data_IF_395658366750
#
_entry.id   IF_395658366750
#
_cell.length_a   1.000
_cell.length_b   1.000
_cell.length_c   1.000
_cell.angle_alpha   90.00
_cell.angle_beta   90.00
_cell.angle_gamma   90.00
#
_symmetry.space_group_name_H-M   'P 1'
#
loop_
_entity.id
_entity.type
_entity.pdbx_description
1 polymer ?
#
# COMPACT_ATOMS: atom_id res chain seq x y z
N UNK A 1 9.11 6.56 9.84
CA UNK A 1 8.92 7.86 9.73
C UNK A 1 7.94 8.23 8.95
N UNK A 2 7.23 9.28 9.96
CA UNK A 2 6.10 9.67 9.46
C UNK A 2 6.30 11.26 9.95
N UNK A 3 5.74 12.55 9.16
CA UNK A 3 4.90 13.59 10.21
C UNK A 3 3.73 13.49 10.24
N UNK A 4 3.24 14.37 11.41
CA UNK A 4 1.62 14.29 11.48
C UNK A 4 1.33 15.94 11.41
N UNK A 5 0.40 16.48 10.68
CA UNK A 5 0.02 17.45 10.92
C UNK A 5 -1.93 17.47 11.79
N UNK A 6 -1.91 18.94 12.55
CA UNK A 6 -3.01 18.68 13.44
C UNK A 6 -3.87 19.82 12.92
N UNK A 7 -5.60 19.81 12.97
CA UNK A 7 -6.17 20.78 12.96
C UNK A 7 -7.31 21.07 13.78
N UNK A 8 -7.54 21.72 14.65
CA UNK A 8 -8.65 21.75 15.61
C UNK A 8 -10.21 21.81 15.06
N UNK A 9 -10.96 20.55 15.75
CA UNK A 9 -12.47 20.95 14.99
C UNK A 9 -12.94 22.15 15.86
N UNK A 10 -13.94 22.87 14.75
CA UNK A 10 -14.42 24.27 14.89
C UNK A 10 -15.45 23.83 16.27
N UNK A 11 -14.67 24.87 17.15
CA UNK A 11 -15.64 25.24 18.33
C UNK A 11 -17.46 26.17 18.12
N UNK A 12 -18.22 25.51 19.17
CA UNK A 12 -19.15 25.50 19.04
C UNK A 12 -19.46 27.02 19.37
N UNK A 13 -20.52 27.38 19.36
CA UNK A 13 -20.68 28.72 19.92
C UNK A 13 -21.34 28.70 21.72
N UNK A 14 -21.17 29.70 22.35
CA UNK A 14 -21.53 29.63 24.39
C UNK A 14 -21.16 28.44 24.40
N UNK A 15 -19.83 27.74 24.58
CA UNK A 15 -18.73 27.26 25.31
C UNK A 15 -19.45 25.40 25.12
N UNK A 16 -20.34 25.36 24.16
CA UNK A 16 -20.74 24.11 23.79
C UNK A 16 -19.87 22.75 23.37
N UNK A 17 -18.64 23.36 23.83
CA UNK A 17 -17.32 22.23 22.97
C UNK A 17 -17.57 22.37 21.89
N UNK A 18 -16.96 21.29 21.13
CA UNK A 18 -16.63 21.08 19.80
C UNK A 18 -17.63 20.62 18.58
N UNK A 19 -17.66 20.87 17.26
CA UNK A 19 -18.88 20.04 16.81
C UNK A 19 -18.20 18.97 16.33
N UNK A 20 -18.78 18.08 16.15
CA UNK A 20 -18.71 16.57 16.04
C UNK A 20 -17.97 16.21 14.75
N UNK A 21 -17.08 14.96 14.95
CA UNK A 21 -16.33 14.93 13.99
C UNK A 21 -17.12 14.54 12.63
N UNK A 22 -16.41 14.88 11.13
CA UNK A 22 -16.89 15.05 9.99
C UNK A 22 -17.61 13.67 9.56
N UNK A 23 -18.15 13.51 8.42
CA UNK A 23 -17.97 12.09 8.27
C UNK A 23 -17.56 11.50 6.75
N UNK A 24 -17.17 10.56 6.68
CA UNK A 24 -15.87 10.11 5.66
C UNK A 24 -16.56 10.90 4.58
N UNK A 25 -17.84 10.91 4.26
CA UNK A 25 -18.07 11.93 2.90
C UNK A 25 -17.84 12.83 2.76
N UNK A 26 -17.84 13.74 3.57
CA UNK A 26 -17.44 14.88 4.23
C UNK A 26 -15.94 15.37 4.15
N UNK A 27 -15.36 14.50 4.75
CA UNK A 27 -13.62 14.32 4.36
C UNK A 27 -13.10 14.20 2.90
N UNK A 28 -13.58 13.04 2.05
CA UNK A 28 -13.62 13.19 1.00
C UNK A 28 -13.93 14.29 0.17
N UNK A 29 -15.10 15.16 -0.02
CA UNK A 29 -15.42 16.60 -0.47
C UNK A 29 -14.72 17.85 -0.19
N UNK A 30 -14.10 17.18 0.32
CA UNK A 30 -12.42 18.32 1.09
C UNK A 30 -11.63 18.85 -0.52
N UNK A 31 -11.16 17.75 -1.03
CA UNK A 31 -10.29 17.77 -2.74
C UNK A 31 -11.09 16.79 -3.75
N UNK A 32 -11.33 17.52 -5.17
CA UNK A 32 -11.74 16.36 -5.99
C UNK A 32 -11.11 15.50 -6.24
N UNK A 33 -11.37 13.94 -6.52
CA UNK A 33 -11.21 12.51 -6.84
C UNK A 33 -10.51 11.78 -5.45
N UNK A 34 -10.67 12.68 -5.09
CA UNK A 34 -10.12 11.44 -3.26
C UNK A 34 -11.19 10.36 -3.32
N UNK A 35 -10.12 9.06 -2.58
CA UNK A 35 -10.78 7.55 -2.24
C UNK A 35 -9.71 7.19 -0.95
N UNK A 36 -10.76 6.54 -0.59
CA UNK A 36 -10.20 5.64 0.55
C UNK A 36 -9.20 4.67 -0.28
N UNK A 37 -8.41 4.13 0.40
CA UNK A 37 -7.66 3.16 -0.19
C UNK A 37 -7.45 1.88 1.23
N UNK A 38 -7.60 0.51 0.77
CA UNK A 38 -7.02 -0.43 2.44
C UNK A 38 -9.03 -1.01 2.60
N UNK A 39 -9.68 -0.62 1.79
CA UNK A 39 -11.45 -1.09 2.54
C UNK A 39 -11.42 -1.86 1.01
N UNK A 40 -12.32 -3.47 1.69
CA UNK A 40 -12.78 -3.89 0.51
C UNK A 40 -14.06 -3.71 -0.08
N UNK A 41 -14.11 -3.05 -0.82
CA UNK A 41 -15.27 -2.69 -1.62
C UNK A 41 -16.39 -3.45 -2.25
N UNK A 42 -15.73 -4.87 -2.83
CA UNK A 42 -16.30 -6.26 -3.31
C UNK A 42 -16.99 -6.42 -1.79
N UNK A 43 -16.48 -6.19 -0.20
CA UNK A 43 -16.51 -7.73 0.16
C UNK A 43 -18.26 -7.89 0.99
N UNK A 44 -18.82 -9.23 0.81
CA UNK A 44 -20.20 -9.21 1.52
C UNK A 44 -20.95 -8.25 2.38
N UNK A 45 -21.90 -7.59 2.24
CA UNK A 45 -22.41 -7.00 3.22
C UNK A 45 -21.54 -5.20 3.43
N UNK A 46 -20.96 -4.79 2.28
CA UNK A 46 -20.29 -3.44 2.47
C UNK A 46 -21.61 -2.57 1.76
N UNK A 47 -21.42 -1.81 2.90
CA UNK A 47 -22.39 -0.55 2.25
C UNK A 47 -21.54 1.16 1.97
N UNK A 48 -21.47 1.23 1.02
CA UNK A 48 -21.23 2.47 0.64
C UNK A 48 -21.64 3.75 0.99
N UNK A 49 -23.13 3.69 1.25
CA UNK A 49 -23.70 5.15 1.39
C UNK A 49 -23.92 5.16 3.24
N UNK A 50 -23.58 3.82 4.06
CA UNK A 50 -23.54 3.86 5.31
C UNK A 50 -22.09 4.10 6.21
N UNK A 51 -20.89 3.52 5.03
CA UNK A 51 -19.63 4.00 5.24
C UNK A 51 -19.75 5.82 5.03
N UNK A 52 -20.22 6.18 3.32
CA UNK A 52 -19.76 7.68 3.25
C UNK A 52 -20.81 8.52 4.50
N UNK A 53 -21.49 8.02 5.60
CA UNK A 53 -22.18 8.53 6.37
C UNK A 53 -21.37 8.75 8.01
N UNK A 54 -20.69 7.72 7.76
CA UNK A 54 -19.95 6.84 9.46
C UNK A 54 -19.50 8.64 9.58
N UNK A 55 -18.84 8.65 11.22
CA UNK A 55 -18.18 9.55 11.18
C UNK A 55 -16.75 9.22 11.26
N UNK A 56 -15.64 10.14 11.00
CA UNK A 56 -14.48 9.75 11.02
C UNK A 56 -13.67 8.92 12.42
N UNK A 57 -14.49 9.71 13.60
CA UNK A 57 -14.46 8.94 14.92
C UNK A 57 -14.39 7.40 15.12
N UNK A 58 -15.41 6.82 14.17
CA UNK A 58 -15.26 5.26 13.85
C UNK A 58 -14.46 4.51 13.42
N UNK A 59 -13.32 5.29 12.99
CA UNK A 59 -12.34 4.72 12.30
C UNK A 59 -10.82 4.81 12.94
N UNK A 60 -9.69 4.10 13.11
CA UNK A 60 -8.45 4.31 13.91
C UNK A 60 -7.89 5.37 12.85
N UNK A 61 -7.95 5.13 11.82
CA UNK A 61 -7.39 6.16 10.45
C UNK A 61 -7.95 5.17 9.25
N UNK A 62 -7.95 6.70 7.64
CA UNK A 62 -8.29 6.17 6.59
C UNK A 62 -7.00 6.43 6.04
N UNK A 63 -6.66 5.58 4.63
CA UNK A 63 -6.05 5.88 4.01
C UNK A 63 -6.49 6.94 2.85
N UNK A 64 -6.12 8.39 2.65
CA UNK A 64 -6.77 8.71 1.26
C UNK A 64 -5.50 9.22 0.64
N UNK A 65 -6.38 8.99 -1.03
CA UNK A 65 -5.58 9.61 -1.94
C UNK A 65 -6.25 9.65 -3.96
N UNK A 66 -5.17 9.60 -4.41
CA UNK A 66 -6.31 9.64 -5.99
C UNK A 66 -5.81 8.71 -6.50
N UNK A 67 -7.00 7.31 -6.91
CA UNK A 67 -6.28 6.18 -7.76
C UNK A 67 -5.89 6.67 -9.05
N UNK A 68 -5.04 6.10 -9.26
CA UNK A 68 -4.02 6.21 -10.62
C UNK A 68 -2.84 7.27 -10.60
N UNK A 69 -2.61 7.59 -8.80
CA UNK A 69 -1.67 9.10 -9.13
C UNK A 69 -1.11 8.57 -7.71
N UNK A 70 -1.82 8.68 -6.56
CA UNK A 70 -1.11 8.30 -5.28
C UNK A 70 0.15 6.87 -5.26
N UNK A 71 1.69 7.22 -4.13
CA UNK A 71 1.82 6.01 -4.38
C UNK A 71 1.53 5.43 -2.42
N UNK A 72 1.49 6.37 -2.00
CA UNK A 72 1.01 5.81 -0.63
C UNK A 72 0.28 6.76 0.09
N UNK A 73 -0.05 7.47 -0.53
CA UNK A 73 -1.39 8.40 0.13
C UNK A 73 -1.00 9.45 1.26
N UNK A 74 -1.77 9.68 2.15
CA UNK A 74 -2.11 10.12 3.36
C UNK A 74 -2.89 9.45 4.41
N UNK A 75 -2.43 9.70 5.74
CA UNK A 75 -3.38 8.74 6.77
C UNK A 75 -4.31 10.19 7.25
N UNK A 76 -5.40 9.76 7.64
CA UNK A 76 -6.92 10.41 8.34
C UNK A 76 -6.95 10.15 8.89
N UNK A 77 -7.21 10.97 10.32
CA UNK A 77 -7.73 10.12 11.53
C UNK A 77 -8.53 11.52 12.75
N UNK A 78 -9.82 11.13 13.15
CA UNK A 78 -9.86 12.10 14.10
C UNK A 78 -10.16 11.83 15.56
N UNK A 79 -9.06 12.79 16.52
CA UNK A 79 -8.46 12.94 17.84
C UNK A 79 -9.86 12.89 18.69
N UNK A 80 -10.28 12.37 18.96
CA UNK A 80 -11.47 12.70 20.28
C UNK A 80 -11.20 13.47 21.63
N UNK A 81 -9.51 12.90 21.81
CA UNK A 81 -9.24 13.37 23.16
C UNK A 81 -8.92 14.91 22.73
N UNK A 82 -8.21 15.27 22.20
CA UNK A 82 -7.48 16.66 21.39
C UNK A 82 -8.87 16.97 20.40
N UNK A 83 -9.56 17.24 20.56
CA UNK A 83 -10.90 17.27 19.12
C UNK A 83 -10.17 17.80 17.98
N UNK A 84 -9.10 17.18 17.17
CA UNK A 84 -8.45 17.50 15.94
C UNK A 84 -8.72 16.58 14.76
N UNK A 85 -8.20 17.10 14.15
CA UNK A 85 -8.32 16.14 12.92
C UNK A 85 -6.93 16.06 12.78
N UNK A 86 -6.11 14.54 12.37
CA UNK A 86 -4.83 14.66 12.11
C UNK A 86 -4.61 13.96 10.85
N UNK A 87 -3.50 14.88 10.22
CA UNK A 87 -3.47 13.96 8.67
C UNK A 87 -1.76 13.76 8.56
N UNK A 88 -1.44 12.42 8.57
CA UNK A 88 -0.29 12.04 8.41
C UNK A 88 0.73 11.64 7.11
N UNK A 89 2.00 11.84 6.63
CA UNK A 89 2.06 11.25 5.79
C UNK A 89 3.51 10.79 5.88
N UNK A 90 3.41 9.55 5.60
CA UNK A 90 4.25 8.26 5.91
C UNK A 90 6.06 8.99 4.93
N UNK A 91 6.86 8.75 5.78
CA UNK A 91 8.17 9.21 5.20
C UNK A 91 9.14 8.15 4.69
N UNK A 92 9.66 7.67 3.47
CA UNK A 92 9.49 8.73 2.90
C UNK A 92 7.85 8.71 1.79
N UNK A 93 7.24 9.47 1.17
CA UNK A 93 6.41 9.43 0.66
C UNK A 93 6.18 10.06 -1.19
N UNK A 94 5.63 9.90 -1.68
CA UNK A 94 5.79 10.39 -3.44
C UNK A 94 5.56 12.14 -3.12
N UNK A 95 6.30 12.64 -4.38
CA UNK A 95 6.03 14.62 -4.53
C UNK A 95 4.36 14.36 -4.60
N UNK A 96 3.69 13.46 -5.64
CA UNK A 96 1.90 13.79 -4.93
C UNK A 96 1.65 13.81 -4.28
N UNK A 97 1.62 12.41 -3.52
CA UNK A 97 1.15 12.57 -1.64
C UNK A 97 1.01 13.85 -1.20
N UNK A 98 2.44 14.29 -0.80
CA UNK A 98 3.20 15.63 -0.23
C UNK A 98 1.79 16.80 -0.91
N UNK A 99 1.93 16.75 -2.13
CA UNK A 99 0.94 18.14 -2.69
C UNK A 99 -0.09 17.89 -2.25
N UNK A 100 -0.33 16.25 -2.36
CA UNK A 100 -2.23 15.96 -2.42
C UNK A 100 -2.36 16.81 -0.66
N UNK A 101 -1.63 16.27 0.26
CA UNK A 101 -1.65 16.19 1.83
C UNK A 101 -1.74 17.48 2.12
N UNK A 102 -1.22 18.66 1.54
CA UNK A 102 -0.50 19.86 1.55
C UNK A 102 -1.61 20.90 1.43
N UNK A 103 -2.63 20.39 0.11
CA UNK A 103 -3.85 21.09 -0.33
C UNK A 103 -4.91 20.56 0.73
N UNK A 104 -4.94 19.26 0.54
CA UNK A 104 -5.63 18.72 2.00
C UNK A 104 -6.10 19.48 3.14
N UNK A 105 -5.00 20.02 3.95
CA UNK A 105 -4.32 20.51 5.19
C UNK A 105 -4.88 21.65 4.80
N UNK A 106 -4.75 22.69 4.15
CA UNK A 106 -5.01 23.93 3.29
C UNK A 106 -7.01 24.01 3.25
N UNK A 107 -7.82 23.25 2.51
CA UNK A 107 -9.26 22.70 2.62
C UNK A 107 -9.72 22.50 3.63
N UNK A 108 -8.98 21.82 4.70
CA UNK A 108 -9.42 21.56 6.10
C UNK A 108 -9.35 22.48 6.88
N UNK A 109 -8.34 23.09 6.45
CA UNK A 109 -8.03 24.33 7.77
C UNK A 109 -8.85 25.61 7.83
N UNK A 110 -9.11 25.90 6.57
CA UNK A 110 -10.27 26.91 6.28
C UNK A 110 -11.36 26.53 6.01
N UNK A 111 -12.33 25.32 5.99
CA UNK A 111 -13.42 24.93 6.42
C UNK A 111 -13.44 24.95 8.25
N UNK A 112 -11.98 24.28 8.85
CA UNK A 112 -12.66 24.80 10.24
C UNK A 112 -12.19 26.26 10.63
N UNK A 113 -12.14 26.97 10.22
CA UNK A 113 -10.82 28.34 10.71
C UNK A 113 -10.20 28.07 11.39
N UNK A 114 -8.97 27.14 11.42
CA UNK A 114 -8.18 26.43 12.87
C UNK A 114 -6.78 26.02 12.13
N UNK A 115 -5.79 27.03 12.56
CA UNK A 115 -4.37 26.94 12.28
C UNK A 115 -3.99 24.92 12.42
N UNK A 116 -2.71 24.90 11.40
CA UNK A 116 -2.33 23.77 11.15
C UNK A 116 -1.19 23.74 12.40
N UNK A 117 -1.16 22.69 12.93
CA UNK A 117 -0.13 22.71 13.62
C UNK A 117 1.00 21.15 13.28
N UNK A 118 2.00 20.90 13.45
CA UNK A 118 3.22 19.91 13.29
C UNK A 118 3.43 19.32 14.25
N UNK A 119 3.93 18.17 13.84
CA UNK A 119 4.45 17.32 15.46
C UNK A 119 5.28 17.96 16.31
N UNK A 120 6.35 19.31 15.35
CA UNK A 120 7.33 20.35 16.45
C UNK A 120 6.82 20.87 17.05
N UNK A 121 5.58 21.60 16.37
CA UNK A 121 4.79 22.82 17.28
C UNK A 121 4.43 23.48 16.41
N UNK A 122 5.38 23.61 15.16
CA UNK A 122 5.41 24.87 13.87
C UNK A 122 3.79 24.92 13.59
N UNK A 123 3.62 26.31 13.47
CA UNK A 123 2.10 26.76 12.79
C UNK A 123 2.32 26.91 11.77
N UNK A 124 0.80 27.18 10.79
CA UNK A 124 0.83 27.33 9.58
C UNK A 124 -0.30 27.97 9.47
N UNK A 125 -0.97 28.97 8.98
CA UNK A 125 -2.00 28.90 8.24
C UNK A 125 -2.05 28.14 6.99
N UNK A 126 -3.55 27.98 6.23
CA UNK A 126 -4.09 27.52 5.14
C UNK A 126 -2.87 28.07 3.64
N UNK A 127 -2.89 29.11 3.87
CA UNK A 127 -1.95 29.70 3.04
C UNK A 127 -0.27 29.48 2.67
N UNK A 128 0.32 29.41 4.42
CA UNK A 128 1.18 29.02 4.56
C UNK A 128 1.88 27.84 4.77
N UNK A 129 1.09 26.54 4.59
CA UNK A 129 1.42 25.39 4.68
C UNK A 129 2.26 24.84 3.16
N UNK A 130 1.79 25.37 2.02
CA UNK A 130 1.90 25.67 0.74
C UNK A 130 3.63 25.57 0.75
N UNK A 131 4.64 26.70 2.14
CA UNK A 131 5.76 26.29 1.92
C UNK A 131 6.15 25.25 3.48
N UNK A 132 5.88 24.14 3.47
CA UNK A 132 6.34 23.38 3.95
C UNK A 132 7.26 22.71 3.46
N UNK A 133 8.23 22.38 3.10
CA UNK A 133 9.39 21.83 2.43
C UNK A 133 9.52 20.22 2.56
N UNK A 134 8.87 19.63 1.32
CA UNK A 134 8.51 18.22 1.63
C UNK A 134 9.70 17.07 0.88
N UNK A 135 10.36 18.29 -0.17
CA UNK A 135 11.53 17.98 -0.84
C UNK A 135 12.25 17.43 -0.08
N UNK A 136 12.74 18.08 1.28
CA UNK A 136 13.56 18.20 2.65
C UNK A 136 13.26 16.66 2.84
N UNK A 137 11.84 16.34 3.18
CA UNK A 137 11.12 15.00 3.92
C UNK A 137 11.28 14.24 3.13
N UNK A 138 10.89 13.83 2.03
CA UNK A 138 11.93 12.96 0.89
C UNK A 138 12.84 12.11 0.85
N UNK A 139 13.66 13.42 1.13
CA UNK A 139 15.18 13.47 0.68
C UNK A 139 15.64 12.59 2.71
N UNK A 140 14.96 13.24 3.68
CA UNK A 140 15.39 12.73 5.03
C UNK A 140 14.85 10.62 5.08
N UNK A 141 13.85 10.76 4.49
CA UNK A 141 13.00 9.47 4.43
C UNK A 141 13.95 8.84 3.63
N UNK A 142 14.66 8.96 2.29
CA UNK A 142 15.49 7.98 1.80
C UNK A 142 16.56 7.56 2.34
N UNK A 143 17.54 8.31 3.38
CA UNK A 143 18.54 8.23 4.00
C UNK A 143 18.68 7.22 5.06
N UNK A 144 17.73 6.94 5.70
CA UNK A 144 17.65 5.47 6.57
C UNK A 144 17.42 4.52 5.71
N UNK A 145 17.18 4.30 4.20
CA UNK A 145 16.81 3.32 3.65
C UNK A 145 18.03 3.18 3.38
N UNK A 146 18.54 3.94 3.00
CA UNK A 146 20.43 4.25 2.23
C UNK A 146 21.10 2.90 3.38
N UNK A 147 21.35 3.77 4.58
CA UNK A 147 22.38 3.42 5.45
C UNK A 147 21.17 1.72 5.98
N UNK A 148 20.33 1.17 6.19
CA UNK A 148 19.93 -0.18 6.08
C UNK A 148 20.41 -0.63 5.29
N UNK A 149 20.57 -0.72 3.81
CA UNK A 149 21.01 -1.20 2.60
C UNK A 149 22.42 -0.98 2.79
N UNK A 150 23.31 -0.24 3.41
CA UNK A 150 24.29 -0.41 3.94
C UNK A 150 24.83 -1.16 4.81
N UNK A 151 24.21 -1.63 5.42
CA UNK A 151 24.36 -2.96 6.38
C UNK A 151 23.83 -4.14 5.91
N UNK A 152 23.40 -5.09 6.79
CA UNK A 152 23.04 -5.85 6.43
C UNK A 152 21.86 -6.94 5.96
N UNK A 153 20.75 -5.65 5.45
CA UNK A 153 19.65 -5.20 4.81
C UNK A 153 19.49 -5.57 3.33
N UNK A 154 19.43 -6.65 2.82
CA UNK A 154 19.17 -6.90 1.60
C UNK A 154 18.33 -6.21 0.98
N UNK A 155 16.92 -6.01 1.38
CA UNK A 155 15.88 -5.32 0.76
C UNK A 155 15.10 -4.33 1.88
N UNK A 156 14.71 -3.33 1.50
CA UNK A 156 13.84 -2.26 2.63
C UNK A 156 12.53 -2.45 1.59
N UNK A 157 11.16 -2.13 2.73
CA UNK A 157 10.10 -2.58 2.23
C UNK A 157 9.29 -1.17 2.06
N UNK A 158 8.98 -0.35 1.39
CA UNK A 158 7.87 0.89 1.48
C UNK A 158 6.63 0.61 1.37
N UNK A 159 5.53 0.31 1.88
CA UNK A 159 4.14 0.21 1.28
C UNK A 159 3.66 1.13 0.85
N UNK A 160 2.70 0.68 0.12
CA UNK A 160 2.23 1.59 -0.81
C UNK A 160 0.83 1.92 -0.71
N UNK A 161 -0.22 2.11 -1.52
CA UNK A 161 -1.49 2.32 -0.96
C UNK A 161 -2.17 1.00 -1.96
N UNK A 162 -1.32 -0.06 -2.50
CA UNK A 162 -2.43 -1.15 -3.17
C UNK A 162 -1.30 -2.13 -2.78
N UNK A 163 -0.10 -2.21 -2.88
CA UNK A 163 1.22 -2.69 -2.47
C UNK A 163 2.22 -2.57 -2.19
N UNK A 164 3.42 -3.43 -1.74
CA UNK A 164 4.55 -3.41 -1.04
C UNK A 164 5.88 -2.54 -2.42
N UNK A 165 6.34 -1.70 -2.23
CA UNK A 165 7.63 -1.04 -2.85
C UNK A 165 8.64 -1.72 -2.50
N UNK A 166 9.99 -3.05 -2.67
CA UNK A 166 11.22 -3.26 -2.50
C UNK A 166 12.09 -3.05 -3.07
N UNK A 167 13.17 -2.10 -2.06
CA UNK A 167 14.27 -1.56 -2.67
C UNK A 167 15.23 -2.63 -2.10
N UNK A 168 16.11 -2.54 -3.21
CA UNK A 168 17.77 -2.66 -2.86
C UNK A 168 18.54 -2.46 -3.19
N UNK A 169 20.30 -2.45 -2.65
CA UNK A 169 21.18 -1.61 -2.84
C UNK A 169 21.48 -0.81 -4.38
N UNK A 170 21.13 -1.68 -5.41
CA UNK A 170 21.42 -1.08 -6.74
C UNK A 170 20.63 -0.18 -7.28
N UNK A 171 18.94 -0.27 -6.79
CA UNK A 171 18.03 0.57 -7.04
C UNK A 171 17.84 1.57 -6.43
N UNK A 172 18.51 1.80 -5.17
CA UNK A 172 18.90 2.51 -4.41
C UNK A 172 20.31 3.81 -4.62
N UNK A 173 20.77 3.01 -5.47
CA UNK A 173 22.26 3.55 -6.01
C UNK A 173 21.47 4.30 -7.21
N UNK A 174 20.44 3.76 -7.89
CA UNK A 174 20.29 4.68 -9.30
C UNK A 174 19.52 5.78 -8.85
N UNK A 175 18.70 5.31 -7.42
CA UNK A 175 17.34 6.66 -7.05
C UNK A 175 18.10 7.78 -6.71
N UNK A 176 19.61 7.72 -6.19
CA UNK A 176 20.22 8.71 -5.42
C UNK A 176 21.20 8.97 -6.61
N UNK A 177 21.82 8.80 -7.62
CA UNK A 177 22.87 8.97 -8.88
C UNK A 177 21.80 9.73 -9.77
N UNK A 178 20.37 9.99 -9.66
CA UNK A 178 19.38 10.66 -10.53
C UNK A 178 19.66 11.89 -10.30
N UNK A 179 18.91 12.48 -11.36
CA UNK A 179 19.16 14.41 -11.18
C UNK A 179 18.03 14.79 -10.06
N UNK A 180 16.68 14.35 -9.69
CA UNK A 180 16.10 14.15 -8.87
C UNK A 180 15.79 13.14 -8.22
N UNK A 181 16.34 12.54 -6.73
CA UNK A 181 16.10 11.20 -6.34
C UNK A 181 14.68 11.40 -5.84
N UNK A 182 13.51 12.61 -5.16
CA UNK A 182 12.78 12.35 -5.17
C UNK A 182 11.37 12.03 -6.15
N UNK A 183 11.70 12.44 -7.08
CA UNK A 183 11.22 12.65 -8.40
C UNK A 183 11.48 10.62 -8.46
N UNK A 184 12.25 10.46 -8.85
CA UNK A 184 12.68 9.11 -9.44
C UNK A 184 12.15 7.85 -9.13
N UNK A 185 12.29 8.51 -7.04
CA UNK A 185 11.61 7.26 -5.74
C UNK A 185 10.28 7.54 -6.21
N UNK A 186 9.92 8.85 -6.14
CA UNK A 186 8.08 8.59 -6.45
C UNK A 186 7.83 7.94 -7.97
N UNK A 187 8.65 8.05 -9.26
CA UNK A 187 8.11 7.41 -9.94
C UNK A 187 8.00 6.25 -10.02
N UNK A 188 8.99 5.22 -9.66
CA UNK A 188 9.05 3.65 -9.09
C UNK A 188 7.89 3.29 -8.30
N UNK A 189 8.18 4.04 -6.97
CA UNK A 189 7.02 3.52 -6.41
C UNK A 189 5.72 3.89 -6.69
N UNK A 190 5.25 4.94 -7.47
CA UNK A 190 3.52 5.11 -7.89
C UNK A 190 3.53 4.13 -9.44
N UNK A 191 4.51 3.70 -9.85
CA UNK A 191 4.31 2.59 -11.37
C UNK A 191 4.20 1.73 -10.69
N UNK A 192 5.14 1.20 -9.57
CA UNK A 192 4.25 -0.48 -8.91
C UNK A 192 3.09 0.03 -8.43
N UNK A 193 2.21 0.87 -7.79
CA UNK A 193 0.77 0.66 -7.67
C UNK A 193 0.01 0.69 -8.32
N UNK A 194 0.12 0.77 -9.54
CA UNK A 194 -0.53 0.58 -10.78
C UNK A 194 -0.35 -0.21 -11.69
N UNK A 195 0.53 -1.40 -11.91
CA UNK A 195 0.29 -2.36 -12.66
C UNK A 195 -0.97 -2.48 -13.06
N UNK A 196 -1.02 -3.12 -14.49
CA UNK A 196 -2.57 -4.23 -14.59
C UNK A 196 -1.99 -5.06 -14.51
N UNK A 197 -2.19 -6.11 -13.13
CA UNK A 197 -1.60 -7.40 -12.46
C UNK A 197 -2.17 -7.56 -11.14
N UNK A 198 -2.83 -8.67 -11.22
CA UNK A 198 -3.26 -9.38 -9.55
C UNK A 198 -2.05 -9.43 -8.75
N UNK A 199 -2.29 -8.89 -7.59
CA UNK A 199 -1.51 -9.35 -6.49
C UNK A 199 -1.38 -10.30 -5.97
N UNK A 200 -0.69 -11.72 -5.97
CA UNK A 200 -0.91 -13.29 -5.15
C UNK A 200 -0.89 -12.92 -3.98
N UNK A 201 -2.04 -13.37 -3.22
CA UNK A 201 -2.38 -13.80 -2.10
C UNK A 201 -1.17 -14.70 -1.30
N UNK A 202 -0.67 -14.57 0.08
CA UNK A 202 -0.60 -16.10 0.59
C UNK A 202 -0.95 -16.60 0.83
N UNK A 203 -1.11 -17.73 1.16
CA UNK A 203 -2.08 -18.90 1.84
C UNK A 203 -1.19 -19.58 2.74
N UNK A 204 -1.82 -19.71 3.79
CA UNK A 204 -1.19 -20.98 4.61
C UNK A 204 -1.32 -22.09 5.57
N UNK A 205 -1.35 -23.00 5.04
CA UNK A 205 -1.75 -24.41 5.75
C UNK A 205 -0.95 -25.27 6.58
N UNK A 206 -1.33 -26.20 7.77
CA UNK A 206 -1.11 -26.74 8.58
C UNK A 206 -1.52 -28.24 8.30
N UNK A 207 -0.49 -29.23 7.81
CA UNK A 207 -0.16 -30.57 8.13
C UNK A 207 -0.61 -30.87 9.03
N UNK A 208 -1.88 -31.80 9.06
CA UNK A 208 -2.06 -32.62 10.36
C UNK A 208 -1.43 -33.52 10.71
N UNK A 209 -0.23 -34.05 10.35
CA UNK A 209 0.17 -35.17 10.90
C UNK A 209 1.67 -34.90 11.98
N UNK A 210 2.11 -34.13 11.00
CA UNK A 210 3.27 -33.45 11.84
C UNK A 210 3.41 -31.90 11.98
N UNK A 211 2.51 -31.43 12.13
CA UNK A 211 2.41 -29.82 12.29
C UNK A 211 2.60 -28.83 11.06
N UNK A 212 3.74 -28.94 10.63
CA UNK A 212 4.40 -28.22 9.28
C UNK A 212 3.38 -27.08 8.46
N UNK A 213 3.74 -26.19 8.96
CA UNK A 213 3.36 -24.88 8.05
C UNK A 213 3.99 -24.80 6.29
N UNK A 214 2.65 -24.53 5.39
CA UNK A 214 3.08 -24.66 4.31
C UNK A 214 2.52 -22.79 3.82
N UNK A 215 3.40 -22.67 3.04
CA UNK A 215 2.92 -20.83 2.12
C UNK A 215 2.57 -21.38 1.20
N UNK A 216 1.69 -21.31 0.62
CA UNK A 216 1.25 -21.29 -0.68
C UNK A 216 0.62 -20.15 -2.00
N UNK A 217 1.20 -19.72 -3.06
CA UNK A 217 0.35 -18.66 -3.92
C UNK A 217 -0.30 -19.83 -5.20
N UNK A 218 -1.06 -18.95 -5.69
CA UNK A 218 -1.66 -19.22 -6.76
C UNK A 218 -1.65 -18.45 -8.17
N UNK A 219 -1.62 -19.50 -9.10
CA UNK A 219 -1.06 -18.34 -10.20
C UNK A 219 -2.53 -19.33 -11.53
N UNK A 220 -3.20 -17.91 -12.27
CA UNK A 220 -4.31 -18.69 -12.60
C UNK A 220 -4.05 -18.23 -14.51
N UNK A 221 -4.41 -19.12 -15.02
CA UNK A 221 -4.79 -18.73 -16.58
C UNK A 221 -4.92 -18.00 -16.94
N UNK A 222 -4.56 -16.80 -17.97
CA UNK A 222 -4.97 -15.62 -18.55
C UNK A 222 -4.52 -14.62 -17.69
N UNK A 223 -4.27 -14.57 -16.51
CA UNK A 223 -3.72 -13.31 -15.50
C UNK A 223 -2.43 -12.62 -15.37
N UNK A 224 -2.38 -11.30 -15.49
CA UNK A 224 -1.22 -11.19 -15.27
C UNK A 224 -0.91 -10.97 -13.77
N UNK A 225 -0.11 -11.89 -12.92
CA UNK A 225 0.19 -11.81 -11.77
C UNK A 225 1.30 -11.48 -11.05
N UNK A 226 1.32 -10.43 -9.92
CA UNK A 226 2.64 -10.23 -9.18
C UNK A 226 3.28 -11.29 -7.92
N UNK A 227 4.23 -12.00 -8.27
CA UNK A 227 4.04 -12.73 -7.26
C UNK A 227 5.79 -12.29 -6.37
N UNK A 228 6.27 -12.63 -5.15
CA UNK A 228 7.42 -12.81 -4.82
C UNK A 228 8.82 -13.09 -5.50
N UNK A 229 9.61 -12.94 -6.04
CA UNK A 229 10.65 -13.45 -6.74
C UNK A 229 11.15 -15.17 -5.89
N UNK A 230 11.48 -14.76 -4.94
CA UNK A 230 11.55 -15.60 -3.57
C UNK A 230 10.90 -15.27 -2.53
N UNK A 231 9.83 -16.62 -2.04
CA UNK A 231 8.75 -16.32 -1.30
C UNK A 231 8.89 -16.17 0.01
N UNK A 232 8.23 -15.35 1.21
CA UNK A 232 8.90 -15.00 2.61
C UNK A 232 7.09 -14.43 3.05
N UNK A 233 7.04 -14.54 4.39
CA UNK A 233 6.13 -14.20 5.29
C UNK A 233 5.83 -12.82 4.85
N UNK A 234 4.93 -12.25 4.12
CA UNK A 234 4.36 -10.94 3.79
C UNK A 234 4.13 -10.53 5.96
N UNK A 235 4.43 -8.99 5.75
CA UNK A 235 3.80 -8.15 6.84
C UNK A 235 2.99 -8.47 7.56
N UNK A 236 1.65 -8.70 6.48
CA UNK A 236 0.31 -8.40 7.00
C UNK A 236 -0.02 -9.72 8.15
N UNK A 237 0.81 -10.74 7.62
CA UNK A 237 1.02 -12.34 8.18
C UNK A 237 1.61 -12.30 9.38
N UNK A 238 2.87 -11.12 9.45
CA UNK A 238 4.11 -11.28 10.42
C UNK A 238 4.01 -10.86 12.20
N UNK A 239 2.89 -10.87 12.21
CA UNK A 239 2.30 -11.14 13.63
C UNK A 239 2.25 -12.33 13.86
N UNK A 240 1.54 -13.41 13.03
CA UNK A 240 1.31 -14.84 13.51
C UNK A 240 1.88 -15.91 12.80
N UNK A 241 2.61 -15.33 11.85
CA UNK A 241 4.38 -16.18 11.59
C UNK A 241 5.39 -15.79 11.48
N UNK A 242 6.47 -16.52 11.27
CA UNK A 242 7.59 -15.87 11.34
C UNK A 242 8.35 -16.81 9.67
N UNK A 243 9.15 -16.57 8.99
CA UNK A 243 9.83 -17.18 7.98
C UNK A 243 9.91 -18.55 8.20
N UNK A 244 10.88 -18.87 9.74
CA UNK A 244 11.37 -19.99 9.84
C UNK A 244 10.49 -20.58 10.02
N UNK A 245 9.44 -20.40 10.30
CA UNK A 245 7.76 -21.55 10.67
C UNK A 245 7.43 -22.14 9.54
N UNK A 246 7.67 -21.69 8.47
CA UNK A 246 7.80 -21.88 7.17
C UNK A 246 8.46 -22.96 6.42
N UNK A 247 7.95 -24.25 6.73
CA UNK A 247 9.07 -25.56 6.23
C UNK A 247 8.72 -25.68 4.71
N UNK A 248 7.75 -24.84 3.76
CA UNK A 248 8.33 -25.25 2.44
C UNK A 248 7.12 -23.78 2.20
N UNK A 249 7.27 -23.39 0.51
CA UNK A 249 6.60 -22.95 -0.28
C UNK A 249 5.95 -23.46 -1.54
N UNK A 250 5.14 -23.23 -1.89
CA UNK A 250 4.43 -24.14 -3.25
C UNK A 250 3.92 -22.69 -3.76
N UNK A 251 3.45 -23.00 -5.50
CA UNK A 251 2.63 -22.63 -5.96
C UNK A 251 1.58 -23.47 -6.86
N UNK A 252 0.20 -22.97 -6.72
CA UNK A 252 -0.70 -24.12 -7.35
C UNK A 252 -0.72 -23.27 -8.67
N UNK A 253 -0.68 -23.96 -9.79
CA UNK A 253 -1.29 -23.39 -11.35
C UNK A 253 -3.17 -23.59 -11.38
N UNK A 254 -3.42 -22.95 -11.70
CA UNK A 254 -5.20 -22.52 -11.74
C UNK A 254 -5.19 -22.39 -13.25
N UNK A 255 -6.07 -23.44 -14.09
CA UNK A 255 -6.92 -23.15 -14.84
C UNK A 255 -8.85 -23.16 -14.87
N UNK A 256 -8.86 -22.62 -16.39
CA UNK A 256 -10.24 -21.91 -15.75
C UNK A 256 -11.10 -22.84 -16.92
N UNK A 257 -12.12 -23.94 -16.27
CA UNK A 257 -12.73 -24.79 -17.34
C UNK A 257 -13.93 -24.14 -17.64
N UNK A 258 -14.07 -23.46 -18.77
CA UNK A 258 -15.40 -22.47 -18.97
C UNK A 258 -16.24 -21.21 -18.67
N UNK A 259 -16.88 -20.53 -17.76
CA UNK A 259 -16.93 -19.12 -17.50
C UNK A 259 -15.68 -18.72 -16.83
N UNK A 260 -15.22 -17.67 -16.43
CA UNK A 260 -14.13 -17.04 -15.87
C UNK A 260 -15.38 -16.51 -14.72
N UNK A 261 -16.24 -16.15 -14.75
CA UNK A 261 -16.99 -15.64 -13.63
C UNK A 261 -17.58 -16.40 -12.36
N UNK A 262 -17.59 -18.13 -12.74
CA UNK A 262 -17.93 -18.87 -12.02
C UNK A 262 -16.86 -19.44 -11.33
N UNK A 263 -16.85 -19.60 -10.09
CA UNK A 263 -15.72 -19.71 -8.81
C UNK A 263 -15.65 -21.62 -9.24
N UNK A 264 -16.97 -22.19 -9.73
CA UNK A 264 -16.75 -23.46 -10.15
C UNK A 264 -16.07 -24.06 -10.87
N UNK A 265 -15.45 -23.01 -12.03
CA UNK A 265 -14.63 -23.49 -13.01
C UNK A 265 -13.13 -23.55 -12.63
N UNK A 266 -12.84 -23.11 -11.71
CA UNK A 266 -11.50 -22.57 -11.73
C UNK A 266 -10.87 -24.43 -10.94
N UNK A 267 -9.77 -25.02 -11.51
CA UNK A 267 -9.36 -26.35 -11.22
C UNK A 267 -7.95 -25.98 -11.04
N UNK A 268 -7.00 -26.63 -9.75
CA UNK A 268 -5.71 -27.49 -10.04
C UNK A 268 -5.51 -27.90 -11.14
N UNK A 269 -4.52 -27.11 -11.69
CA UNK A 269 -3.64 -28.39 -12.77
C UNK A 269 -2.78 -28.90 -12.10
N UNK A 270 -1.85 -28.27 -11.18
CA UNK A 270 -0.81 -28.76 -10.66
C UNK A 270 -0.37 -27.88 -9.03
N UNK A 271 0.51 -28.76 -8.36
CA UNK A 271 0.59 -27.91 -7.91
C UNK A 271 2.23 -28.03 -7.34
N UNK A 272 3.45 -27.28 -7.46
CA UNK A 272 5.13 -27.18 -7.17
C UNK A 272 5.52 -26.53 -6.26
N UNK A 273 6.54 -27.18 -5.85
CA UNK A 273 7.15 -26.39 -4.84
C UNK A 273 7.86 -24.91 -6.13
N UNK A 274 8.17 -23.85 -4.82
CA UNK A 274 7.88 -22.60 -5.41
C UNK A 274 9.42 -22.34 -6.52
N UNK A 275 10.72 -22.94 -5.56
CA UNK A 275 11.53 -22.84 -6.11
C UNK A 275 11.95 -23.26 -7.83
N UNK A 276 11.72 -24.45 -7.75
CA UNK A 276 10.78 -25.45 -8.58
C UNK A 276 10.25 -24.79 -10.10
N UNK A 277 9.10 -23.80 -9.33
CA UNK A 277 8.39 -23.24 -10.42
C UNK A 277 9.35 -21.91 -11.09
N UNK A 278 9.97 -21.43 -9.97
CA UNK A 278 10.83 -19.89 -10.23
C UNK A 278 11.93 -20.87 -11.54
N UNK A 279 12.44 -21.74 -11.44
CA UNK A 279 13.76 -22.62 -11.99
C UNK A 279 13.04 -22.75 -13.55
N UNK A 280 11.62 -23.23 -13.55
CA UNK A 280 11.03 -23.48 -14.80
C UNK A 280 10.37 -22.66 -15.58
N UNK A 281 9.52 -21.54 -14.76
CA UNK A 281 9.46 -20.13 -15.54
C UNK A 281 10.09 -19.47 -16.31
N UNK A 282 9.66 -19.66 -17.99
CA UNK A 282 10.62 -18.85 -18.95
C UNK A 282 11.12 -17.47 -18.67
N UNK A 283 12.20 -16.84 -18.75
CA UNK A 283 13.05 -15.55 -18.47
C UNK A 283 12.07 -14.54 -19.68
N UNK A 284 11.03 -14.89 -20.28
CA UNK A 284 10.23 -13.83 -21.51
C UNK A 284 9.29 -13.77 -20.45
N UNK A 285 8.54 -14.62 -19.69
CA UNK A 285 7.35 -14.40 -19.23
C UNK A 285 7.32 -13.69 -17.99
N UNK A 286 8.25 -13.16 -17.51
CA UNK A 286 8.29 -12.72 -16.56
C UNK A 286 9.26 -10.76 -16.18
N UNK A 287 9.08 -10.50 -15.74
CA UNK A 287 10.52 -9.05 -15.41
C UNK A 287 10.06 -8.72 -14.15
N UNK A 288 11.04 -8.39 -13.52
CA UNK A 288 10.97 -7.48 -12.05
C UNK A 288 10.24 -6.45 -12.25
N UNK A 289 9.24 -5.89 -10.89
CA UNK A 289 8.81 -4.75 -10.83
C UNK A 289 9.52 -3.91 -9.65
N UNK A 290 10.25 -4.62 -9.37
CA UNK A 290 11.14 -3.79 -7.55
C UNK A 290 12.34 -4.93 -7.62
N UNK A 291 12.97 -4.89 -6.66
CA UNK A 291 13.87 -5.49 -6.28
C UNK A 291 13.41 -6.97 -5.36
N UNK A 292 12.25 -7.23 -5.09
CA UNK A 292 11.75 -8.99 -4.55
C UNK A 292 10.42 -9.33 -5.63
N UNK A 293 10.20 -8.66 -6.57
CA UNK A 293 8.78 -9.01 -7.17
C UNK A 293 9.02 -9.05 -8.68
N UNK A 294 8.47 -9.88 -9.00
CA UNK A 294 8.26 -10.52 -10.22
C UNK A 294 6.51 -9.89 -10.76
N UNK A 295 6.52 -9.64 -12.13
CA UNK A 295 5.30 -9.59 -12.82
C UNK A 295 5.40 -10.49 -13.95
N UNK A 296 4.45 -12.07 -13.69
CA UNK A 296 4.36 -12.77 -13.96
C UNK A 296 3.35 -12.69 -15.25
N UNK A 297 3.31 -12.99 -16.74
CA UNK A 297 2.63 -12.42 -17.53
C UNK A 297 1.57 -13.89 -17.55
N UNK A 298 0.05 -12.99 -18.09
CA UNK A 298 -0.85 -14.35 -18.07
C UNK A 298 -0.69 -15.52 -18.93
N UNK A 299 -0.29 -16.26 -18.62
CA UNK A 299 0.17 -17.78 -19.02
C UNK A 299 -1.30 -18.60 -19.82
N UNK A 300 -1.63 -19.02 -20.59
CA UNK A 300 -2.63 -19.63 -21.49
C UNK A 300 -2.06 -21.30 -20.62
N UNK A 301 -3.34 -22.06 -20.68
CA UNK A 301 -3.38 -23.47 -20.59
C UNK A 301 -2.03 -24.29 -20.30
N UNK A 302 -2.14 -23.94 -21.53
CA UNK A 302 -1.11 -25.16 -22.05
C UNK A 302 0.86 -24.57 -21.55
N UNK A 303 1.00 -23.15 -21.88
CA UNK A 303 2.02 -22.40 -20.81
C UNK A 303 1.90 -23.14 -19.04
N UNK A 304 0.85 -23.08 -18.71
CA UNK A 304 0.44 -23.58 -17.15
C UNK A 304 1.06 -24.70 -17.14
N UNK A 305 0.57 -26.20 -18.23
CA UNK A 305 0.99 -27.30 -18.66
C UNK A 305 1.79 -27.71 -18.41
N UNK A 306 3.06 -27.24 -19.06
CA UNK A 306 4.32 -27.16 -18.95
C UNK A 306 4.98 -27.23 -18.34
N UNK A 307 4.73 -25.91 -17.32
CA UNK A 307 5.33 -26.05 -16.07
C UNK A 307 5.07 -27.09 -14.89
N UNK A 308 4.02 -27.42 -15.05
CA UNK A 308 3.73 -28.56 -14.38
C UNK A 308 4.76 -30.11 -14.67
N UNK A 309 5.22 -29.85 -15.90
CA UNK A 309 6.46 -31.19 -16.56
C UNK A 309 5.09 -32.24 -17.51
#
# INVERSE_FOLDING_TARGET
MSIEFRVKNKKRPLFMGYSDAMSVGKALELLPDLSVFGIDESAEGFDERAFLKSPLSEYECLILGVRGKSGRGMELRYDEEQQSYAVRVNTPATVFDWVLAISYLQALSKQLGSEITDENGDIYTHDRIEQFDYERDISAGLHPIDQHLNGDTEVNFCYGVKRPFAINRAMMDEILASYNPAAEFSKRLTEVQYLDAYSAHQRFYRNGDDGMIMGSYALTQDLPTILPYKPFVEWQNAEMLKNSDVARWQIALIGIEGDENDAGNYRAIAELEYGEFIARLPKQNYRFIDASYILVDGLNVNQLKALAG
#
